data_IF_256916577154
#
_entry.id   IF_256916577154
#
_cell.length_a   1.000
_cell.length_b   1.000
_cell.length_c   1.000
_cell.angle_alpha   90.00
_cell.angle_beta   90.00
_cell.angle_gamma   90.00
#
_symmetry.space_group_name_H-M   'P 1'
#
loop_
_entity.id
_entity.type
_entity.pdbx_description
1 polymer ?
#
# COMPACT_ATOMS: atom_id res chain seq x y z
N UNK A 1 25.17 -3.53 3.11
CA UNK A 1 25.65 -2.25 2.51
C UNK A 1 26.75 -1.75 2.15
N UNK A 2 27.81 -2.14 3.03
CA UNK A 2 29.05 -1.32 2.58
C UNK A 2 29.58 -1.70 1.54
N UNK A 3 29.65 -3.27 1.11
CA UNK A 3 29.90 -4.13 0.18
C UNK A 3 29.36 -3.34 -1.57
N UNK A 4 27.84 -3.25 -1.15
CA UNK A 4 27.08 -2.47 -2.52
C UNK A 4 26.63 -1.68 -2.05
N UNK A 5 27.03 -0.24 -1.86
CA UNK A 5 25.75 0.49 -1.12
C UNK A 5 24.30 1.01 -2.36
N UNK A 6 24.95 1.25 -3.74
CA UNK A 6 23.67 1.37 -4.88
C UNK A 6 22.67 0.88 -5.03
N UNK A 7 22.60 -0.42 -4.30
CA UNK A 7 21.35 -1.23 -4.24
C UNK A 7 20.24 -0.76 -2.95
N UNK A 8 20.74 0.40 -2.23
CA UNK A 8 20.31 0.65 -0.96
C UNK A 8 19.52 2.12 -1.03
N UNK A 9 18.38 2.10 -0.39
CA UNK A 9 18.18 3.85 -0.58
C UNK A 9 17.77 3.41 1.16
N UNK A 10 17.67 4.68 2.23
CA UNK A 10 16.82 5.16 3.20
C UNK A 10 16.04 6.04 3.35
N UNK A 11 14.80 6.27 3.53
CA UNK A 11 13.61 7.63 4.21
C UNK A 11 13.63 7.59 5.41
N UNK A 12 12.78 7.90 5.60
CA UNK A 12 12.66 8.96 7.43
C UNK A 12 11.16 8.15 7.34
N UNK A 13 11.01 7.43 8.31
CA UNK A 13 10.26 6.90 9.06
C UNK A 13 8.64 7.24 9.11
N UNK A 14 7.33 7.16 8.27
CA UNK A 14 6.48 7.77 7.98
C UNK A 14 5.24 7.09 8.77
N UNK A 15 4.72 7.56 9.51
CA UNK A 15 3.59 7.01 9.95
C UNK A 15 1.96 6.82 9.01
N UNK A 16 2.12 5.53 8.45
CA UNK A 16 1.79 5.25 7.24
C UNK A 16 -0.06 4.97 8.38
N UNK A 17 -1.03 5.29 7.35
CA UNK A 17 -2.38 4.95 7.90
C UNK A 17 -3.16 3.83 7.76
N UNK A 18 -3.84 3.78 8.63
CA UNK A 18 -4.30 1.89 8.77
C UNK A 18 -6.01 1.89 8.48
N UNK A 19 -6.25 0.83 8.07
CA UNK A 19 -7.46 0.59 7.99
C UNK A 19 -8.23 -0.85 8.97
N UNK A 20 -9.56 -1.01 9.22
CA UNK A 20 -9.72 -2.25 9.78
C UNK A 20 -9.47 -3.45 8.82
N UNK A 21 -9.03 -4.30 9.88
CA UNK A 21 -9.13 -5.40 9.15
C UNK A 21 -9.68 -7.03 10.10
N UNK A 22 -10.07 -7.89 9.59
CA UNK A 22 -10.59 -8.89 10.19
C UNK A 22 -10.06 -10.00 9.78
N UNK A 23 -9.44 -10.19 11.12
CA UNK A 23 -8.37 -11.52 11.90
C UNK A 23 -8.43 -12.23 13.12
N UNK A 24 -8.87 -13.55 12.66
CA UNK A 24 -8.90 -14.12 14.34
C UNK A 24 -10.23 -13.59 14.93
N UNK A 25 -11.14 -13.50 14.23
CA UNK A 25 -12.28 -12.66 14.87
C UNK A 25 -12.37 -11.75 15.12
N UNK A 26 -11.34 -10.74 15.01
CA UNK A 26 -11.69 -9.23 15.64
C UNK A 26 -11.16 -8.29 14.71
N UNK A 27 -12.07 -6.97 14.72
CA UNK A 27 -11.38 -6.14 13.70
C UNK A 27 -10.63 -5.43 14.60
N UNK A 28 -9.07 -5.79 13.91
CA UNK A 28 -8.03 -4.92 14.22
C UNK A 28 -7.33 -3.77 13.15
N UNK A 29 -6.73 -2.84 13.53
CA UNK A 29 -6.22 -2.10 12.55
C UNK A 29 -5.06 -2.56 12.09
N UNK A 30 -4.43 -2.45 10.24
CA UNK A 30 -3.56 -3.12 9.90
C UNK A 30 -3.10 -1.54 9.01
N UNK A 31 -1.29 -1.43 8.76
CA UNK A 31 -1.54 -0.27 8.11
C UNK A 31 -1.40 -0.30 6.55
N UNK A 32 -1.63 0.17 5.77
CA UNK A 32 -1.94 -0.11 4.55
C UNK A 32 -0.82 1.03 3.41
N UNK A 33 -1.03 0.57 2.27
CA UNK A 33 -0.69 1.57 1.23
C UNK A 33 -1.55 1.43 0.17
N UNK A 34 -1.28 2.25 -0.67
CA UNK A 34 -2.39 2.70 -1.71
C UNK A 34 -1.55 2.48 -3.54
N UNK A 35 -2.00 2.14 -4.29
CA UNK A 35 -1.54 2.12 -5.36
C UNK A 35 -2.24 2.17 -6.44
N UNK A 36 -2.35 3.81 -6.55
CA UNK A 36 -3.65 4.48 -7.81
C UNK A 36 -2.75 4.11 -9.18
N UNK A 37 -3.57 4.19 -10.07
CA UNK A 37 -2.68 4.20 -12.08
C UNK A 37 -3.43 5.49 -12.57
N UNK A 38 -2.54 5.87 -13.16
CA UNK A 38 -2.39 7.16 -14.20
C UNK A 38 -1.95 6.24 -15.27
N UNK A 39 -3.29 6.99 -16.70
CA UNK A 39 -3.11 6.44 -17.72
C UNK A 39 -2.55 8.01 -18.88
N UNK A 40 -1.66 7.67 -19.40
CA UNK A 40 -1.21 8.20 -20.33
C UNK A 40 -1.34 7.76 -21.67
N UNK A 41 -1.99 8.56 -22.99
CA UNK A 41 -1.94 8.75 -24.09
C UNK A 41 -2.37 10.28 -25.03
N UNK A 42 -2.76 9.92 -26.03
CA UNK A 42 -2.58 11.68 -26.76
C UNK A 42 -3.44 12.74 -26.24
N UNK A 43 -4.46 12.55 -25.60
CA UNK A 43 -5.55 13.17 -24.89
C UNK A 43 -5.05 13.74 -23.53
N UNK A 44 -3.92 13.06 -23.09
CA UNK A 44 -2.97 13.72 -21.68
C UNK A 44 -3.37 12.68 -20.53
N UNK A 45 -3.66 12.88 -19.47
CA UNK A 45 -2.87 11.39 -18.36
C UNK A 45 -4.27 12.15 -17.92
N UNK A 46 -4.87 10.46 -17.27
CA UNK A 46 -5.78 10.56 -16.34
C UNK A 46 -5.74 9.28 -15.15
N UNK A 47 -6.61 9.57 -14.17
CA UNK A 47 -6.61 8.99 -13.08
C UNK A 47 -7.22 8.04 -12.56
N UNK A 48 -7.56 7.09 -12.68
CA UNK A 48 -8.56 5.93 -12.47
C UNK A 48 -9.14 5.96 -11.32
N UNK A 49 -10.46 6.19 -11.17
CA UNK A 49 -11.18 6.40 -9.75
C UNK A 49 -11.31 4.95 -8.92
N UNK A 50 -9.79 4.60 -8.70
CA UNK A 50 -9.24 2.99 -7.97
C UNK A 50 -8.37 3.24 -7.92
N UNK A 51 -7.58 1.88 -7.64
CA UNK A 51 -6.40 1.42 -7.27
C UNK A 51 -6.20 0.16 -6.35
N UNK A 52 -5.14 -0.49 -5.91
CA UNK A 52 -4.71 -1.13 -5.38
C UNK A 52 -4.38 -0.83 -4.10
N UNK A 53 -5.18 -1.08 -2.71
CA UNK A 53 -4.52 -0.82 -1.46
C UNK A 53 -3.96 -2.28 -1.07
N UNK A 54 -2.99 -2.54 -0.20
CA UNK A 54 -2.49 -2.98 0.10
C UNK A 54 -1.98 -3.43 1.81
N UNK A 55 -2.22 -4.24 2.43
CA UNK A 55 -2.29 -4.34 3.92
C UNK A 55 -1.36 -4.83 4.39
N UNK A 56 -0.46 -4.66 5.48
CA UNK A 56 0.34 -5.37 5.97
C UNK A 56 -0.16 -6.48 7.32
N UNK A 57 -0.13 -7.80 6.89
CA UNK A 57 -1.33 -8.21 7.93
C UNK A 57 -0.54 -8.61 9.11
N UNK A 58 0.57 -8.50 9.15
CA UNK A 58 1.45 -8.69 10.64
C UNK A 58 0.94 -7.63 11.52
N UNK A 59 0.90 -7.60 12.61
CA UNK A 59 0.63 -6.59 13.60
C UNK A 59 2.02 -5.61 13.51
N UNK A 60 1.72 -4.47 13.73
CA UNK A 60 2.96 -3.46 13.63
C UNK A 60 3.77 -3.64 12.70
N UNK A 61 3.43 -4.35 11.64
CA UNK A 61 4.44 -4.21 10.10
C UNK A 61 4.19 -2.99 9.59
N UNK A 62 4.95 -2.61 8.58
CA UNK A 62 5.45 -1.27 7.73
C UNK A 62 5.31 -1.84 6.42
N UNK A 63 5.30 -3.58 6.51
CA UNK A 63 5.87 -4.27 5.66
C UNK A 63 4.23 -4.59 4.53
N UNK A 64 4.42 -4.23 3.61
CA UNK A 64 2.88 -3.99 3.02
C UNK A 64 2.92 -5.01 1.43
N UNK A 65 4.52 -5.62 1.28
CA UNK A 65 4.63 -6.45 -0.10
C UNK A 65 3.73 -7.86 -0.22
N UNK A 66 3.66 -8.39 -0.98
CA UNK A 66 2.88 -9.44 -1.02
C UNK A 66 3.96 -10.48 -1.09
N UNK A 67 4.93 -10.89 -1.17
CA UNK A 67 5.82 -11.46 -1.14
C UNK A 67 6.05 -11.87 0.19
N UNK A 68 5.89 -10.92 1.18
CA UNK A 68 5.81 -11.22 2.83
C UNK A 68 5.09 -11.21 3.39
N UNK A 69 3.43 -12.14 2.41
CA UNK A 69 2.48 -12.26 3.73
C UNK A 69 1.56 -10.85 3.60
N UNK A 70 1.50 -9.77 2.84
CA UNK A 70 0.65 -8.67 2.53
C UNK A 70 -0.71 -9.08 1.83
N UNK A 71 -1.59 -8.75 2.52
CA UNK A 71 -3.34 -9.35 1.92
C UNK A 71 -3.48 -7.31 1.08
N UNK A 72 -4.50 -7.79 0.28
CA UNK A 72 -4.89 -6.75 -0.64
C UNK A 72 -6.53 -6.38 0.02
N UNK A 73 -7.07 -4.74 -0.28
CA UNK A 73 -8.61 -4.93 -0.34
C UNK A 73 -8.63 -3.89 -1.59
N UNK A 74 -10.28 -3.95 -1.94
CA UNK A 74 -11.06 -3.07 -2.57
C UNK A 74 -10.69 -1.55 -2.43
N UNK A 75 -10.29 -0.70 -2.99
CA UNK A 75 -10.17 0.52 -3.17
C UNK A 75 -11.56 1.25 -3.26
N UNK A 76 -12.36 1.89 -2.85
CA UNK A 76 -14.08 3.07 -3.04
C UNK A 76 -13.26 4.10 -3.10
N UNK A 77 -13.40 4.85 -4.20
CA UNK A 77 -13.49 6.13 -4.48
C UNK A 77 -15.08 7.01 -4.70
N UNK A 78 -15.47 6.96 -4.11
CA UNK A 78 -17.38 7.96 -3.89
C UNK A 78 -16.98 8.65 -4.25
N UNK A 79 -17.34 9.44 -5.72
CA UNK A 79 -17.90 10.23 -6.10
C UNK A 79 -17.18 10.28 -7.51
N UNK A 80 -17.62 10.89 -8.67
CA UNK A 80 -17.38 11.01 -10.02
C UNK A 80 -18.41 11.42 -10.78
#
# INVERSE_FOLDING_TARGET
ILADPRSFIAQPIISLSSTPCYIDGKLQPRRIDLRPYALCGPGGIDIVPGGLTRVALKEGSLIVNSSQGGGSKDTWVLGG
#
